data_IF_477192970249
#
_entry.id   IF_477192970249
#
_cell.length_a   1.000
_cell.length_b   1.000
_cell.length_c   1.000
_cell.angle_alpha   90.00
_cell.angle_beta   90.00
_cell.angle_gamma   90.00
#
_symmetry.space_group_name_H-M   'P 1'
#
loop_
_entity.id
_entity.type
_entity.pdbx_description
1 polymer ?
#
# COMPACT_ATOMS: atom_id res chain seq x y z
N UNK A 1 -22.51 0.56 -25.30
CA UNK A 1 -22.69 0.46 -23.57
C UNK A 1 -21.26 -0.49 -23.17
N UNK A 2 -20.10 0.52 -22.96
CA UNK A 2 -19.08 0.25 -22.33
C UNK A 2 -19.48 -0.23 -21.01
N UNK A 3 -19.83 -1.35 -20.39
CA UNK A 3 -19.59 -1.92 -18.99
C UNK A 3 -18.47 -1.64 -17.88
N UNK A 4 -18.64 -0.13 -17.69
CA UNK A 4 -17.42 0.38 -16.39
C UNK A 4 -17.80 -0.65 -15.49
N UNK A 5 -16.72 -1.47 -15.39
CA UNK A 5 -16.14 -2.33 -14.43
C UNK A 5 -15.65 -1.20 -12.93
N UNK A 6 -16.93 -0.97 -12.41
CA UNK A 6 -15.71 -0.70 -11.18
C UNK A 6 -14.75 -1.53 -10.61
N UNK A 7 -13.43 -1.11 -10.82
CA UNK A 7 -12.83 -1.59 -10.48
C UNK A 7 -12.54 -1.30 -8.68
N UNK A 8 -12.99 -2.63 -7.89
CA UNK A 8 -13.54 -3.16 -6.62
C UNK A 8 -12.43 -2.31 -6.01
N UNK A 9 -11.98 -1.23 -4.63
CA UNK A 9 -10.77 -1.31 -4.24
C UNK A 9 -9.79 -2.15 -4.17
N UNK A 10 -8.73 -2.32 -4.41
CA UNK A 10 -7.62 -3.18 -3.66
C UNK A 10 -7.03 -3.09 -2.70
N UNK A 11 -7.12 -3.99 -1.65
CA UNK A 11 -6.90 -3.88 -0.25
C UNK A 11 -5.90 -5.08 -0.12
N UNK A 12 -4.89 -4.95 0.77
CA UNK A 12 -3.50 -5.97 1.07
C UNK A 12 -3.09 -5.95 2.50
N UNK A 13 -3.31 -6.73 2.95
CA UNK A 13 -3.39 -6.48 4.37
C UNK A 13 -1.58 -7.70 5.04
N UNK A 14 -0.95 -7.71 5.86
CA UNK A 14 0.17 -8.33 6.43
C UNK A 14 0.84 -8.31 7.65
N UNK A 15 1.97 -8.65 7.56
CA UNK A 15 2.85 -8.21 8.83
C UNK A 15 4.02 -7.81 8.46
N UNK A 16 4.75 -6.92 8.92
CA UNK A 16 6.13 -6.72 8.84
C UNK A 16 6.83 -5.90 10.11
N UNK A 17 8.29 -6.21 10.12
CA UNK A 17 9.16 -5.72 11.10
C UNK A 17 10.87 -5.04 10.33
N UNK A 18 10.81 -4.14 11.42
CA UNK A 18 11.88 -3.20 10.62
C UNK A 18 13.04 -2.88 11.19
N UNK A 19 13.43 -4.23 11.96
CA UNK A 19 14.89 -4.16 12.43
C UNK A 19 14.93 -5.73 12.95
N UNK A 20 16.47 -5.69 12.90
CA UNK A 20 16.90 -7.27 13.95
C UNK A 20 17.56 -7.06 15.09
N UNK A 21 17.34 -7.35 16.10
CA UNK A 21 16.32 -8.31 16.13
C UNK A 21 15.14 -7.92 16.34
N UNK A 22 14.02 -8.32 15.36
CA UNK A 22 12.54 -7.51 15.54
C UNK A 22 11.78 -7.55 16.74
N UNK A 23 12.21 -6.14 17.38
CA UNK A 23 11.45 -5.55 18.63
C UNK A 23 9.95 -5.52 19.01
N UNK A 24 9.70 -5.57 17.56
CA UNK A 24 8.18 -4.92 17.23
C UNK A 24 7.65 -5.55 15.77
N UNK A 25 6.14 -6.31 16.16
CA UNK A 25 5.52 -6.72 14.90
C UNK A 25 4.64 -5.67 14.42
N UNK A 26 4.57 -5.29 13.35
CA UNK A 26 3.34 -4.16 12.50
C UNK A 26 2.64 -4.76 11.58
N UNK A 27 1.51 -4.88 11.94
CA UNK A 27 0.12 -5.05 11.15
C UNK A 27 -0.05 -4.17 10.13
N UNK A 28 -0.15 -4.23 8.65
CA UNK A 28 0.15 -3.15 7.53
C UNK A 28 -1.57 -3.43 7.09
N UNK A 29 -2.25 -2.12 6.23
CA UNK A 29 -3.11 -2.20 5.22
C UNK A 29 -2.82 -1.47 3.95
N UNK A 30 -2.30 -1.93 3.07
CA UNK A 30 -2.28 -1.04 2.11
C UNK A 30 -3.57 -1.36 1.12
N UNK A 31 -4.00 0.05 0.67
CA UNK A 31 -5.46 0.05 -0.41
C UNK A 31 -5.10 1.21 -1.68
N UNK A 32 -5.55 0.60 -2.35
CA UNK A 32 -5.43 1.22 -3.83
C UNK A 32 -6.70 1.19 -4.55
N UNK A 33 -7.38 2.57 -4.36
CA UNK A 33 -8.70 2.92 -4.73
C UNK A 33 -8.63 4.25 -6.16
N UNK A 34 -9.00 4.12 -7.04
CA UNK A 34 -9.19 4.64 -8.09
C UNK A 34 -7.61 5.28 -8.22
N UNK A 35 -6.24 4.48 -8.65
CA UNK A 35 -4.94 4.57 -8.55
C UNK A 35 -4.33 5.82 -7.39
N UNK A 36 -5.01 5.58 -6.08
CA UNK A 36 -4.93 6.32 -4.81
C UNK A 36 -4.33 5.74 -4.06
N UNK A 37 -2.94 5.30 -3.26
CA UNK A 37 -2.49 4.54 -2.74
C UNK A 37 -3.15 5.05 -1.29
N UNK A 38 -3.18 4.17 -0.44
CA UNK A 38 -3.30 4.47 0.97
C UNK A 38 -2.44 3.78 2.16
N UNK A 39 -1.84 3.89 2.98
CA UNK A 39 -0.55 3.13 3.52
C UNK A 39 -1.51 2.82 5.11
N UNK A 40 -1.43 2.47 5.75
CA UNK A 40 -2.13 2.24 7.20
C UNK A 40 -1.02 1.21 8.02
N UNK A 41 -0.81 1.67 9.04
CA UNK A 41 0.28 0.60 10.12
C UNK A 41 -0.36 0.70 11.12
N UNK A 42 -0.12 -0.42 11.43
CA UNK A 42 -0.42 -0.59 13.24
C UNK A 42 0.96 -1.62 14.15
N UNK A 43 1.67 -1.13 14.86
CA UNK A 43 2.22 -1.51 16.04
C UNK A 43 1.31 -2.53 16.94
N UNK A 44 1.85 -3.84 16.77
CA UNK A 44 0.95 -4.81 17.26
C UNK A 44 0.91 -4.86 18.95
N UNK A 45 2.59 -4.24 19.27
CA UNK A 45 2.58 -4.48 20.81
C UNK A 45 2.07 -3.06 21.54
N UNK A 46 2.07 -2.14 20.96
CA UNK A 46 1.61 -0.35 21.55
C UNK A 46 0.26 -0.08 21.20
N UNK A 47 -0.29 -0.80 20.36
CA UNK A 47 -1.65 -0.49 19.29
C UNK A 47 -1.78 0.81 18.61
N UNK A 48 -0.45 1.55 18.69
CA UNK A 48 -0.56 2.37 18.02
C UNK A 48 -0.31 2.54 16.40
N UNK A 49 -1.16 3.44 15.79
CA UNK A 49 -1.69 3.38 14.62
C UNK A 49 -1.30 4.51 13.67
N UNK A 50 -0.11 4.49 12.59
CA UNK A 50 -0.20 5.62 11.89
C UNK A 50 -1.11 5.33 10.44
N UNK A 51 -1.22 6.25 9.46
CA UNK A 51 -1.72 6.29 8.48
C UNK A 51 -1.41 7.42 7.54
N UNK A 52 -1.37 7.16 6.23
CA UNK A 52 -0.64 7.99 5.00
C UNK A 52 -2.27 8.55 4.60
N UNK A 53 -2.50 9.88 4.00
CA UNK A 53 -3.30 10.47 3.04
C UNK A 53 -3.51 9.82 2.17
N UNK A 54 -4.23 9.67 1.07
CA UNK A 54 -4.52 9.06 -0.45
C UNK A 54 -3.59 9.90 -1.06
N UNK A 55 -2.18 9.08 -1.70
CA UNK A 55 -1.36 9.64 -2.69
C UNK A 55 -1.58 9.31 -3.95
N UNK A 56 -1.40 10.00 -4.52
CA UNK A 56 -1.46 10.22 -5.71
C UNK A 56 -0.01 9.29 -6.24
N UNK A 57 -0.20 8.92 -7.70
CA UNK A 57 0.81 7.85 -8.40
C UNK A 57 2.41 8.68 -8.33
N UNK A 58 2.62 9.95 -8.41
CA UNK A 58 3.21 10.87 -8.14
C UNK A 58 4.59 11.11 -6.86
N UNK A 59 3.57 10.60 -5.52
CA UNK A 59 4.13 10.52 -4.60
C UNK A 59 4.82 9.40 -4.32
N UNK A 60 3.97 8.15 -4.74
CA UNK A 60 4.68 7.10 -4.53
C UNK A 60 5.59 6.31 -5.81
N UNK A 61 5.71 7.19 -6.81
CA UNK A 61 6.46 6.54 -8.26
C UNK A 61 7.44 7.41 -8.99
N UNK A 62 8.88 7.39 -8.64
CA UNK A 62 9.57 8.29 -9.38
C UNK A 62 10.44 7.62 -10.33
N UNK A 63 11.59 8.37 -10.97
CA UNK A 63 12.54 7.60 -11.78
C UNK A 63 13.36 6.61 -11.15
N UNK A 64 13.44 6.48 -9.78
CA UNK A 64 14.33 5.05 -9.59
C UNK A 64 13.26 3.96 -9.15
N UNK A 65 12.21 3.92 -8.91
CA UNK A 65 11.34 2.83 -8.61
C UNK A 65 10.21 2.49 -10.01
N UNK A 66 10.22 3.22 -11.05
CA UNK A 66 9.15 2.97 -11.99
C UNK A 66 9.70 1.95 -12.82
N UNK A 67 8.76 1.09 -12.65
CA UNK A 67 8.24 -0.10 -13.71
C UNK A 67 7.90 0.04 -15.21
N UNK A 68 8.56 -0.48 -16.28
CA UNK A 68 8.02 -0.33 -17.62
C UNK A 68 6.75 -1.02 -17.70
N UNK A 69 5.82 -0.31 -18.26
CA UNK A 69 4.49 -0.57 -18.39
C UNK A 69 3.62 -1.52 -17.28
N UNK A 70 4.21 -0.70 -15.89
CA UNK A 70 3.52 -0.73 -14.45
C UNK A 70 2.23 -0.18 -14.21
N UNK A 71 0.91 -0.75 -14.34
CA UNK A 71 0.21 0.00 -13.32
C UNK A 71 0.26 0.38 -12.25
N UNK A 72 -0.87 1.33 -11.95
CA UNK A 72 -0.40 1.42 -9.91
C UNK A 72 -0.96 0.53 -9.40
N UNK A 73 -1.61 -0.84 -9.87
CA UNK A 73 -1.91 -2.01 -9.09
C UNK A 73 -0.80 -2.73 -8.68
N UNK A 74 0.16 -2.77 -9.30
CA UNK A 74 1.25 -3.38 -9.48
C UNK A 74 2.40 -2.92 -8.25
N UNK A 75 2.43 -1.81 -8.24
CA UNK A 75 3.30 -1.44 -7.06
C UNK A 75 2.26 -1.41 -5.57
N UNK A 76 0.97 -1.99 -5.36
CA UNK A 76 0.82 -2.24 -4.12
C UNK A 76 0.46 -4.09 -3.54
N UNK A 77 0.28 -4.94 -5.26
CA UNK A 77 0.57 -6.33 -5.11
C UNK A 77 1.59 -6.63 -3.91
N UNK A 78 1.29 -8.01 -3.19
CA UNK A 78 1.88 -8.41 -2.09
C UNK A 78 2.38 -10.13 -3.15
N UNK A 79 3.29 -9.69 -2.91
CA UNK A 79 4.19 -11.36 -3.93
C UNK A 79 4.24 -12.58 -2.57
#
# INVERSE_FOLDING_TARGET
MVKSTLSSPAKFEGTTTFSLPATHTYRYVISLDNGKLRIALEDSDSKKQWCTKELELDNYVDASNAIPDARAADYAEVT
#
